data_IF_849381736063
#
_entry.id   IF_849381736063
#
_cell.length_a   1.000
_cell.length_b   1.000
_cell.length_c   1.000
_cell.angle_alpha   90.00
_cell.angle_beta   90.00
_cell.angle_gamma   90.00
#
_symmetry.space_group_name_H-M   'P 1'
#
loop_
_entity.id
_entity.type
_entity.pdbx_description
1 polymer ?
#
# COMPACT_ATOMS: atom_id res chain seq x y z
N UNK A 1 -0.73 -56.35 31.44
CA UNK A 1 -0.98 -56.61 29.82
C UNK A 1 -1.49 -55.35 29.14
N UNK A 2 -1.44 -54.28 28.51
CA UNK A 2 -2.06 -53.67 27.73
C UNK A 2 -0.99 -52.23 27.59
N UNK A 3 0.38 -52.22 27.81
CA UNK A 3 1.03 -50.89 27.14
C UNK A 3 1.67 -51.74 25.59
N UNK A 4 0.70 -50.57 24.97
CA UNK A 4 1.11 -50.24 23.67
C UNK A 4 0.44 -49.11 22.56
N UNK A 5 1.42 -47.64 23.36
CA UNK A 5 0.99 -46.54 23.15
C UNK A 5 2.13 -46.34 21.80
N UNK A 6 2.14 -46.65 20.74
CA UNK A 6 3.10 -46.01 19.67
C UNK A 6 3.00 -46.52 18.12
N UNK A 7 1.99 -46.16 17.40
CA UNK A 7 1.35 -45.63 16.26
C UNK A 7 2.80 -44.67 15.74
N UNK A 8 3.13 -44.95 14.91
CA UNK A 8 4.45 -43.69 14.39
C UNK A 8 3.31 -43.47 14.09
N UNK A 9 3.44 -41.70 14.39
CA UNK A 9 2.51 -40.38 13.62
C UNK A 9 3.33 -39.86 12.28
N UNK A 10 2.34 -40.67 11.25
CA UNK A 10 3.20 -40.46 9.98
C UNK A 10 3.32 -39.06 9.79
N UNK A 11 4.46 -38.61 9.19
CA UNK A 11 4.89 -36.62 8.97
C UNK A 11 3.51 -36.60 7.67
N UNK A 12 2.27 -35.57 8.23
CA UNK A 12 1.60 -35.29 7.49
C UNK A 12 2.42 -34.60 6.36
N UNK A 13 2.72 -35.31 5.81
CA UNK A 13 3.63 -34.45 4.11
C UNK A 13 2.52 -34.38 3.23
N UNK A 14 1.61 -32.99 3.20
CA UNK A 14 0.74 -32.53 1.63
C UNK A 14 -0.03 -31.69 2.73
N UNK A 15 -0.75 -30.67 2.32
CA UNK A 15 -0.50 -30.43 1.16
C UNK A 15 0.15 -28.21 1.47
N UNK A 16 1.23 -28.39 0.78
CA UNK A 16 1.28 -26.52 0.29
C UNK A 16 -0.14 -26.19 -0.47
N UNK A 17 -1.00 -25.30 0.26
CA UNK A 17 -1.98 -24.71 -0.10
C UNK A 17 -1.40 -23.17 -0.31
N UNK A 18 -0.79 -22.57 -1.48
CA UNK A 18 -0.95 -21.75 -1.99
C UNK A 18 -1.92 -21.78 -3.03
N UNK A 19 -3.41 -21.22 -2.46
CA UNK A 19 -4.51 -20.93 -3.04
C UNK A 19 -4.16 -19.84 -3.38
N UNK A 20 -4.00 -18.94 -4.39
CA UNK A 20 -4.77 -17.69 -5.11
C UNK A 20 -6.02 -17.52 -4.65
N UNK A 21 -5.66 -15.94 -4.33
CA UNK A 21 -7.03 -15.04 -4.19
C UNK A 21 -8.14 -15.17 -3.24
N UNK A 22 -7.64 -15.19 -1.34
CA UNK A 22 -8.23 -14.80 -0.48
C UNK A 22 -7.90 -13.31 -0.21
N UNK A 23 -9.22 -12.73 -0.88
CA UNK A 23 -9.01 -11.06 -0.73
C UNK A 23 -8.48 -10.56 0.61
N UNK A 24 -8.56 -11.38 1.53
CA UNK A 24 -8.35 -10.96 2.85
C UNK A 24 -6.83 -11.05 3.14
N UNK A 25 -6.06 -12.04 2.48
CA UNK A 25 -4.65 -11.80 2.98
C UNK A 25 -4.09 -11.50 1.63
N UNK A 26 -4.57 -10.45 0.60
CA UNK A 26 -4.26 -9.67 -0.25
C UNK A 26 -4.42 -8.31 0.62
N UNK A 27 -5.35 -8.02 1.43
CA UNK A 27 -5.21 -7.05 2.22
C UNK A 27 -4.35 -6.92 2.95
N UNK A 28 -4.23 -7.86 3.91
CA UNK A 28 -3.46 -8.12 4.97
C UNK A 28 -1.63 -7.86 4.45
N UNK A 29 -1.60 -8.53 2.97
CA UNK A 29 0.08 -7.95 2.39
C UNK A 29 0.12 -6.98 2.41
N UNK A 30 -1.14 -6.13 1.65
CA UNK A 30 -0.79 -4.69 1.20
C UNK A 30 -0.57 -4.03 2.36
N UNK A 31 -0.98 -3.80 3.69
CA UNK A 31 -1.16 -3.22 4.67
C UNK A 31 0.37 -3.70 5.47
N UNK A 32 0.93 -4.67 5.56
CA UNK A 32 2.37 -5.33 5.94
C UNK A 32 3.44 -4.56 5.14
N UNK A 33 3.13 -4.38 3.38
CA UNK A 33 3.90 -3.42 2.80
C UNK A 33 3.76 -2.05 2.83
N UNK A 34 2.69 -1.34 3.11
CA UNK A 34 2.33 0.03 3.56
C UNK A 34 3.53 0.36 4.93
N UNK A 35 2.87 -0.45 5.98
CA UNK A 35 4.05 -0.41 6.87
C UNK A 35 5.10 -0.31 6.89
N UNK A 36 5.78 -1.26 5.92
CA UNK A 36 7.31 -1.41 5.56
C UNK A 36 7.59 0.29 5.39
N UNK A 37 7.16 0.35 4.02
CA UNK A 37 7.80 1.45 3.35
C UNK A 37 7.64 3.39 4.18
N UNK A 38 6.36 3.00 4.99
CA UNK A 38 6.28 4.03 6.02
C UNK A 38 7.07 4.12 7.48
N UNK A 39 7.71 2.31 7.81
CA UNK A 39 9.01 2.79 8.13
C UNK A 39 10.46 3.34 7.80
N UNK A 40 10.26 2.70 6.85
CA UNK A 40 11.47 2.91 5.51
C UNK A 40 11.44 4.43 5.42
N UNK A 41 10.19 5.54 4.82
CA UNK A 41 10.60 6.49 4.67
C UNK A 41 10.88 7.68 6.15
N UNK A 42 11.06 7.01 7.28
CA UNK A 42 11.14 7.69 8.48
C UNK A 42 10.50 9.07 8.83
N UNK A 43 11.05 9.48 10.09
CA UNK A 43 9.95 10.71 10.79
C UNK A 43 10.34 12.42 9.84
N UNK A 44 11.42 12.21 8.96
CA UNK A 44 11.68 13.30 8.09
C UNK A 44 11.36 13.47 6.67
N UNK A 45 10.64 12.12 6.33
CA UNK A 45 9.71 12.15 5.16
C UNK A 45 8.78 13.52 4.84
N UNK A 46 8.05 14.22 5.36
CA UNK A 46 6.97 15.28 5.53
C UNK A 46 7.95 16.13 4.91
N UNK A 47 9.34 16.13 5.88
CA UNK A 47 9.91 17.71 6.03
C UNK A 47 10.77 17.33 5.15
N UNK A 48 11.02 16.59 4.13
CA UNK A 48 11.81 16.56 2.82
C UNK A 48 11.24 16.34 2.01
N UNK A 49 10.04 15.98 1.79
CA UNK A 49 8.89 16.39 0.53
C UNK A 49 8.67 17.91 0.22
N UNK A 50 8.44 18.37 1.83
CA UNK A 50 8.17 19.66 1.94
C UNK A 50 8.87 20.71 1.52
N UNK A 51 9.94 20.61 1.29
CA UNK A 51 11.18 20.69 0.80
C UNK A 51 11.45 20.88 -0.71
N UNK A 52 11.63 19.67 -1.11
CA UNK A 52 11.70 19.27 -2.40
C UNK A 52 10.43 18.54 -2.65
N UNK A 53 9.65 19.73 -3.23
CA UNK A 53 8.58 19.71 -4.01
C UNK A 53 8.32 18.60 -5.56
N UNK A 54 9.23 18.94 -6.59
CA UNK A 54 9.34 18.21 -7.88
C UNK A 54 10.45 16.66 -7.60
N UNK A 55 10.88 16.38 -6.20
CA UNK A 55 11.37 14.82 -6.25
C UNK A 55 10.26 14.27 -5.91
N UNK A 56 9.88 13.51 -6.56
CA UNK A 56 8.25 12.34 -7.13
C UNK A 56 8.79 11.47 -5.43
N UNK A 57 10.12 10.80 -5.62
CA UNK A 57 10.60 9.69 -4.53
C UNK A 57 10.17 10.02 -3.62
N UNK A 58 10.82 11.50 -3.13
CA UNK A 58 10.09 12.00 -1.79
C UNK A 58 8.70 12.10 -1.07
N UNK A 59 7.96 12.68 -2.75
CA UNK A 59 6.31 12.83 -2.10
C UNK A 59 5.76 11.24 -2.16
N UNK A 60 6.32 10.36 -2.69
CA UNK A 60 5.68 8.70 -2.07
C UNK A 60 5.70 8.47 -1.18
N UNK A 61 7.13 8.35 -0.45
CA UNK A 61 7.66 8.04 0.83
C UNK A 61 6.47 8.98 1.38
N UNK A 62 6.85 10.18 1.65
CA UNK A 62 5.76 11.23 2.58
C UNK A 62 4.32 10.52 2.45
N UNK A 63 3.68 10.13 1.35
CA UNK A 63 2.52 9.79 1.12
C UNK A 63 2.11 8.13 1.97
N UNK A 64 3.09 7.40 1.82
CA UNK A 64 3.11 6.22 2.74
C UNK A 64 3.41 6.48 4.01
N UNK A 65 4.12 7.34 4.29
CA UNK A 65 4.36 7.60 6.02
C UNK A 65 2.90 8.40 6.24
N UNK A 66 1.92 9.69 5.97
CA UNK A 66 0.78 9.68 5.38
C UNK A 66 -0.20 8.55 6.12
N UNK A 67 -0.29 7.75 5.00
CA UNK A 67 -1.37 6.08 5.69
C UNK A 67 -0.94 6.29 6.64
N UNK A 68 0.19 5.26 6.52
CA UNK A 68 0.68 4.29 7.49
C UNK A 68 0.13 4.91 9.13
N UNK A 69 0.40 6.11 9.36
CA UNK A 69 -0.28 7.06 10.01
C UNK A 69 -1.52 7.23 10.43
N UNK A 70 -2.68 7.21 9.21
CA UNK A 70 -3.98 6.86 9.28
C UNK A 70 -4.13 8.47 8.37
N UNK A 71 -3.50 9.11 7.95
CA UNK A 71 -4.01 10.40 7.48
C UNK A 71 -3.92 10.10 5.79
N UNK A 72 -5.51 9.44 5.62
CA UNK A 72 -5.58 9.12 4.04
C UNK A 72 -5.54 10.15 3.43
N UNK A 73 -6.74 11.19 3.51
CA UNK A 73 -6.89 12.31 2.82
C UNK A 73 -4.97 12.79 2.37
N UNK A 74 -4.85 13.67 3.35
CA UNK A 74 -3.56 13.76 3.42
C UNK A 74 -2.64 12.92 2.47
N UNK A 75 -2.77 11.97 2.32
CA UNK A 75 -1.29 11.23 1.44
C UNK A 75 -2.26 11.22 0.21
N UNK A 76 -3.10 10.97 -0.08
CA UNK A 76 -4.39 10.78 -1.72
C UNK A 76 -4.20 12.32 -2.02
N UNK A 77 -3.88 13.44 -1.23
CA UNK A 77 -3.81 14.82 -2.40
C UNK A 77 -2.79 15.39 -2.64
N UNK A 78 -1.69 14.79 -1.53
CA UNK A 78 -0.27 15.01 -2.24
C UNK A 78 -0.13 14.42 -3.54
N UNK A 79 -0.22 12.66 -3.50
CA UNK A 79 -0.38 12.09 -4.75
C UNK A 79 -0.88 12.43 -6.28
N UNK A 80 -2.23 13.20 -5.53
CA UNK A 80 -2.98 13.79 -6.78
C UNK A 80 -2.11 14.96 -7.28
N UNK A 81 -1.68 15.93 -6.07
CA UNK A 81 -1.02 17.02 -6.97
C UNK A 81 0.73 16.80 -7.10
N UNK A 82 1.29 15.61 -7.55
CA UNK A 82 2.34 14.97 -7.78
C UNK A 82 1.60 14.63 -9.22
N UNK A 83 0.43 13.98 -9.52
CA UNK A 83 0.51 13.83 -10.93
C UNK A 83 -0.31 14.81 -11.49
N UNK A 84 -0.71 15.78 -11.32
CA UNK A 84 -0.89 17.53 -11.67
C UNK A 84 -0.02 17.82 -12.48
N UNK A 85 1.14 17.99 -11.51
CA UNK A 85 2.49 18.97 -11.68
C UNK A 85 2.63 18.19 -12.80
N UNK A 86 3.55 16.76 -12.39
CA UNK A 86 4.40 16.02 -13.20
C UNK A 86 4.11 15.56 -14.68
N UNK A 87 5.03 15.11 -15.77
CA UNK A 87 4.09 14.42 -16.86
C UNK A 87 5.18 12.90 -16.98
N UNK A 88 4.68 12.02 -17.83
CA UNK A 88 5.74 11.40 -18.90
C UNK A 88 6.11 10.17 -17.34
N UNK A 89 7.27 9.51 -17.10
CA UNK A 89 7.26 8.61 -15.68
C UNK A 89 6.97 8.53 -14.48
N UNK A 90 7.53 10.17 -14.11
CA UNK A 90 6.91 10.53 -13.17
C UNK A 90 5.21 10.66 -12.69
N UNK A 91 4.91 11.23 -13.65
CA UNK A 91 3.07 10.99 -13.37
C UNK A 91 3.06 9.81 -13.19
N UNK A 92 3.11 8.35 -14.06
CA UNK A 92 2.68 7.68 -14.13
C UNK A 92 3.35 6.95 -12.93
N UNK A 93 4.29 6.76 -11.74
CA UNK A 93 5.17 6.87 -10.85
C UNK A 93 3.69 6.93 -9.36
N UNK A 94 3.63 8.12 -9.61
CA UNK A 94 2.40 8.61 -8.55
C UNK A 94 1.21 8.32 -8.61
N UNK A 95 0.84 8.00 -10.05
CA UNK A 95 -0.36 7.39 -10.26
C UNK A 95 -0.35 5.93 -10.03
N UNK A 96 0.31 4.97 -9.92
CA UNK A 96 0.49 3.89 -9.45
C UNK A 96 0.50 3.56 -8.58
N UNK A 97 1.42 4.60 -8.02
CA UNK A 97 1.27 4.68 -5.90
C UNK A 97 -0.13 4.56 -5.31
N UNK A 98 -0.85 5.60 -6.36
CA UNK A 98 -1.84 6.40 -5.32
C UNK A 98 -2.96 4.93 -5.76
N UNK A 99 -2.95 4.20 -7.21
CA UNK A 99 -3.71 3.07 -7.00
C UNK A 99 -3.25 1.84 -6.07
N UNK A 100 -2.27 1.92 -5.52
CA UNK A 100 -2.04 0.95 -4.98
C UNK A 100 -2.43 1.44 -3.31
N UNK A 101 -2.43 2.42 -2.72
CA UNK A 101 -2.86 2.89 -1.84
C UNK A 101 -4.22 3.13 -1.73
N UNK A 102 -5.61 2.92 -2.98
CA UNK A 102 -6.72 2.65 -2.91
C UNK A 102 -7.11 1.31 -2.76
N UNK A 103 -6.01 0.24 -2.79
CA UNK A 103 -5.87 -1.20 -2.47
C UNK A 103 -5.71 -1.57 -1.02
N UNK A 104 -4.62 -0.57 -0.36
CA UNK A 104 -4.62 -0.71 0.94
C UNK A 104 -5.91 -0.03 1.89
N UNK A 105 -6.57 0.95 1.47
CA UNK A 105 -7.53 1.71 2.20
C UNK A 105 -9.12 0.80 2.02
N UNK A 106 -8.85 -0.17 0.60
CA UNK A 106 -9.64 -0.34 0.81
C UNK A 106 -11.20 0.44 -0.74
N UNK A 107 -12.17 -0.29 -1.46
CA UNK A 107 -12.40 -0.13 -2.19
C UNK A 107 -13.72 0.80 -1.94
N UNK A 108 -14.47 0.16 -1.19
CA UNK A 108 -15.81 0.89 -0.32
C UNK A 108 -15.33 2.09 0.36
N UNK A 109 -14.10 2.67 0.83
CA UNK A 109 -14.35 3.77 1.44
C UNK A 109 -14.54 5.01 0.61
N UNK A 110 -14.94 5.86 0.90
CA UNK A 110 -15.51 7.23 0.29
C UNK A 110 -14.64 8.31 -0.07
N UNK A 111 -13.24 7.89 0.34
CA UNK A 111 -12.66 8.86 0.21
C UNK A 111 -11.45 8.11 -1.14
N UNK A 112 -11.39 7.08 -1.45
CA UNK A 112 -11.08 6.44 -2.26
C UNK A 112 -12.28 6.67 -3.71
N UNK A 113 -13.26 6.59 -3.83
CA UNK A 113 -14.24 7.52 -4.77
C UNK A 113 -14.18 8.36 -5.32
N UNK A 114 -13.99 9.25 -4.27
CA UNK A 114 -13.49 10.52 -4.59
C UNK A 114 -12.17 10.60 -4.94
N UNK A 115 -11.37 10.44 -4.53
CA UNK A 115 -9.81 10.10 -4.96
C UNK A 115 -9.68 9.91 -6.66
N UNK A 116 -10.48 8.60 -7.03
CA UNK A 116 -10.30 8.11 -8.44
C UNK A 116 -10.83 8.98 -9.43
N UNK A 117 -12.08 9.83 -9.10
CA UNK A 117 -12.39 10.67 -9.87
C UNK A 117 -11.45 12.07 -10.24
N UNK A 118 -11.05 12.30 -8.65
CA UNK A 118 -9.83 13.49 -8.85
C UNK A 118 -9.06 12.97 -9.97
N UNK A 119 -8.30 12.01 -9.78
CA UNK A 119 -7.10 11.03 -10.22
C UNK A 119 -7.62 11.11 -12.25
N UNK A 120 -8.17 10.75 -12.42
CA UNK A 120 -9.21 10.73 -13.79
C UNK A 120 -8.91 11.97 -14.52
N UNK A 121 -10.06 12.68 -13.18
CA UNK A 121 -9.65 14.60 -13.95
C UNK A 121 -8.37 15.02 -14.20
N UNK A 122 -7.64 14.96 -13.59
CA UNK A 122 -5.76 15.38 -13.66
C UNK A 122 -5.06 14.54 -14.54
N UNK A 123 -5.71 13.48 -15.50
CA UNK A 123 -5.24 12.72 -16.24
C UNK A 123 -5.32 13.25 -17.38
N UNK A 124 -6.66 14.19 -18.24
CA UNK A 124 -6.76 14.99 -18.94
C UNK A 124 -6.94 16.31 -19.08
#
# INVERSE_FOLDING_TARGET
DRGDLAAPRRPTRRSSTSSPEHPVAGLALRQVQLFRRAEEAGPDALTAADAAPDDVDAQLRAADLLLGTGNVDAAFDRLLDVVRRTAGEDRDLARQHLVELFGVVGDDDPRVGAARRALTLALY
#
